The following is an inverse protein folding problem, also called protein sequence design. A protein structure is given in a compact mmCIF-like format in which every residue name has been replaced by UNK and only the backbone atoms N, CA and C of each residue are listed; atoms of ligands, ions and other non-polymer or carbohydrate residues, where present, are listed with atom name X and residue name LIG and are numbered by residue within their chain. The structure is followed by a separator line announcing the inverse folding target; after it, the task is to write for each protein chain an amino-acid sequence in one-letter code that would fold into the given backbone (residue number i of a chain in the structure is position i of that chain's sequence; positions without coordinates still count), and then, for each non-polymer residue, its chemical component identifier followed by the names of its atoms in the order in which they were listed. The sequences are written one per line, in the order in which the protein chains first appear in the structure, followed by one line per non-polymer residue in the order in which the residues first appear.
data_IF_616814367317
#
_entry.id   IF_616814367317
#
_cell.length_a   1.000
_cell.length_b   1.000
_cell.length_c   1.000
_cell.angle_alpha   90.00
_cell.angle_beta   90.00
_cell.angle_gamma   90.00
#
_symmetry.space_group_name_H-M   'P 1'
#
loop_
_entity.id
_entity.type
_entity.pdbx_description
1 polymer ?
#
# COMPACT_ATOMS: atom_id res chain seq x y z
N UNK A 1 -11.50 -8.00 2.37
CA UNK A 1 -9.55 -8.22 2.47
C UNK A 1 -9.22 -7.94 3.15
N UNK A 2 -7.82 -7.74 3.87
CA UNK A 2 -6.76 -7.16 4.67
C UNK A 2 -6.24 -6.58 3.36
N UNK A 3 -6.04 -5.30 3.59
CA UNK A 3 -4.97 -4.39 1.96
C UNK A 3 -3.91 -4.10 2.78
N UNK A 4 -2.80 -3.50 2.02
CA UNK A 4 -1.66 -2.80 2.68
C UNK A 4 -1.77 -1.94 1.45
N UNK A 5 -1.26 -0.55 1.39
CA UNK A 5 -0.94 0.36 -0.05
C UNK A 5 0.56 0.79 0.81
N UNK A 6 1.73 0.89 -0.31
CA UNK A 6 2.74 1.32 0.06
C UNK A 6 3.35 2.24 -0.87
N UNK A 7 3.40 3.32 -0.33
CA UNK A 7 3.41 4.83 -1.05
C UNK A 7 2.63 5.33 -0.74
N UNK A 8 1.65 4.95 0.77
CA UNK A 8 0.46 5.91 0.44
C UNK A 8 0.19 7.62 0.26
N UNK A 9 1.10 7.86 1.02
CA UNK A 9 1.56 9.50 0.56
C UNK A 9 1.66 10.16 -0.55
N UNK A 10 1.90 9.42 -1.85
CA UNK A 10 2.40 9.76 -3.02
C UNK A 10 0.83 9.99 -4.12
N UNK A 11 1.01 10.91 -4.70
CA UNK A 11 -0.44 10.98 -5.55
C UNK A 11 -0.92 9.69 -5.94
N UNK A 12 -0.22 8.52 -6.76
CA UNK A 12 -1.02 7.19 -7.12
C UNK A 12 -1.51 6.81 -5.96
N UNK A 13 -1.02 6.44 -4.53
CA UNK A 13 -0.96 6.34 -3.78
C UNK A 13 -2.72 6.58 -2.81
N UNK A 14 -2.51 7.89 -2.96
CA UNK A 14 -4.17 8.76 -2.95
C UNK A 14 -5.21 8.28 -3.73
N UNK A 15 -4.57 8.32 -4.81
CA UNK A 15 -6.04 7.52 -5.89
C UNK A 15 -6.18 6.87 -5.76
N UNK A 16 -5.37 5.51 -5.15
CA UNK A 16 -5.55 4.47 -5.08
C UNK A 16 -6.70 4.40 -3.85
N UNK A 17 -6.25 4.85 -2.67
CA UNK A 17 -7.54 4.85 -1.55
C UNK A 17 -8.77 5.43 -2.17
N UNK A 18 -9.15 6.79 -3.67
CA UNK A 18 -9.63 7.26 -3.77
C UNK A 18 -11.01 6.41 -4.80
N UNK A 19 -10.13 5.12 -5.22
CA UNK A 19 -10.72 4.12 -6.00
C UNK A 19 -11.34 2.91 -5.31
N UNK A 20 -10.30 2.53 -4.22
CA UNK A 20 -10.74 1.40 -3.56
C UNK A 20 -12.25 1.79 -2.65
N UNK A 21 -12.46 3.32 -2.22
CA UNK A 21 -13.66 3.90 -2.12
C UNK A 21 -15.00 3.52 -2.46
N UNK A 22 -14.49 4.37 -3.83
CA UNK A 22 -15.30 4.45 -4.80
C UNK A 22 -16.21 2.98 -5.47
N UNK A 23 -15.39 2.39 -5.61
CA UNK A 23 -15.66 0.77 -6.25
C UNK A 23 -16.47 0.11 -5.17
N UNK A 24 -16.18 0.53 -3.82
CA UNK A 24 -17.01 -0.49 -2.86
C UNK A 24 -16.07 -1.75 -2.38
N UNK A 25 -14.79 -1.90 -2.73
CA UNK A 25 -14.06 -3.13 -2.82
C UNK A 25 -14.08 -3.18 -1.11
N UNK A 26 -13.70 -4.70 -1.46
CA UNK A 26 -14.62 -5.47 0.17
C UNK A 26 -12.88 -5.24 1.15
N UNK A 27 -13.12 -4.34 1.91
CA UNK A 27 -11.80 -3.77 2.46
C UNK A 27 -12.19 -4.01 4.23
N UNK A 28 -11.54 -5.31 4.60
CA UNK A 28 -11.90 -5.33 6.22
C UNK A 28 -10.88 -4.58 7.36
N UNK A 29 -9.71 -4.50 6.09
CA UNK A 29 -8.58 -3.67 7.01
C UNK A 29 -7.60 -2.72 6.41
N UNK A 30 -7.45 -2.04 6.55
CA UNK A 30 -6.32 -1.30 5.83
C UNK A 30 -4.91 -0.91 6.61
N UNK A 31 -3.88 -1.09 5.69
CA UNK A 31 -2.87 -0.38 6.55
C UNK A 31 -2.12 0.12 5.49
N UNK A 32 -1.40 1.37 5.66
CA UNK A 32 -0.34 2.61 5.06
C UNK A 32 0.68 2.22 5.42
N UNK A 33 1.44 2.05 4.80
CA UNK A 33 2.83 2.27 4.18
C UNK A 33 3.86 3.35 3.44
N UNK A 34 4.71 3.67 4.59
CA UNK A 34 5.43 5.07 3.32
C UNK A 34 7.09 5.10 3.83
N UNK A 35 7.60 5.60 2.97
CA UNK A 35 9.16 6.05 4.36
C UNK A 35 9.56 6.73 5.60
N UNK A 36 10.20 6.45 5.86
CA UNK A 36 10.28 7.17 7.24
C UNK A 36 9.50 8.89 7.33
N UNK A 37 10.09 9.21 6.17
CA UNK A 37 9.38 10.82 6.12
C UNK A 37 7.83 10.80 5.99
N UNK A 38 7.16 9.54 5.68
CA UNK A 38 5.55 9.90 5.55
C UNK A 38 5.13 9.26 6.42
N UNK A 39 5.60 8.41 7.49
CA UNK A 39 5.13 7.87 8.65
C UNK A 39 4.75 8.77 9.17
N UNK A 40 3.50 8.37 10.37
CA UNK A 40 3.29 9.65 11.38
C UNK A 40 2.31 10.54 10.44
N UNK A 41 1.69 10.25 9.44
CA UNK A 41 0.85 10.99 8.42
C UNK A 41 -0.87 10.13 8.68
N UNK A 42 -1.65 10.92 8.67
CA UNK A 42 -2.75 10.38 8.52
C UNK A 42 -3.06 10.36 7.59
N UNK A 43 -4.70 9.58 6.49
CA UNK A 43 -5.50 9.66 5.90
C UNK A 43 -6.75 9.27 6.49
N UNK A 44 -7.71 9.49 5.60
CA UNK A 44 -8.87 9.18 5.71
C UNK A 44 -9.56 8.63 4.89
N UNK A 45 -10.16 7.16 5.24
CA UNK A 45 -10.64 6.37 4.55
C UNK A 45 -11.90 5.84 4.80
N UNK A 46 -12.96 5.86 4.34
CA UNK A 46 -14.57 5.46 4.51
C UNK A 46 -14.99 5.96 5.91
N UNK A 47 -14.27 6.85 6.28
CA UNK A 47 -14.82 7.40 7.89
C UNK A 47 -13.92 7.22 8.80
N UNK A 48 -12.79 6.41 8.53
CA UNK A 48 -11.75 6.22 9.45
C UNK A 48 -10.51 6.54 9.35
N UNK A 49 -9.64 7.15 10.24
CA UNK A 49 -8.23 7.70 10.10
C UNK A 49 -7.50 6.67 10.19
N UNK A 50 -6.71 6.83 9.15
CA UNK A 50 -5.30 5.83 9.12
C UNK A 50 -4.04 6.24 9.34
N UNK A 51 -3.10 5.85 10.19
CA UNK A 51 -1.90 6.73 10.30
C UNK A 51 -0.91 5.92 9.15
N UNK A 52 0.09 5.99 8.76
CA UNK A 52 0.91 5.83 7.93
C UNK A 52 2.19 5.41 8.05
N UNK A 53 2.30 3.86 8.72
CA UNK A 53 3.69 3.07 9.36
C UNK A 53 4.52 3.27 7.93
N UNK A 54 5.66 3.21 8.69
CA UNK A 54 7.53 3.06 8.03
C UNK A 54 7.47 1.43 7.52
N UNK A 55 7.75 1.67 6.17
CA UNK A 55 8.08 0.86 5.85
C UNK A 55 9.49 0.13 5.91
N UNK A 56 9.67 -1.31 6.16
CA UNK A 56 11.13 -1.50 6.92
C UNK A 56 11.17 -3.29 6.78
N UNK A 57 12.17 -3.89 6.99
CA UNK A 57 12.27 -5.28 6.25
C UNK A 57 11.89 -5.98 7.22
N UNK A 58 10.99 -6.02 7.98
CA UNK A 58 11.03 -7.12 9.51
C UNK A 58 9.55 -8.03 8.29
N UNK A 59 10.24 -8.94 7.91
CA UNK A 59 9.44 -10.30 7.68
C UNK A 59 7.86 -10.52 7.67
N UNK A 60 7.68 -10.00 9.10
CA UNK A 60 6.48 -10.09 9.75
C UNK A 60 5.69 -9.06 9.39
N UNK A 61 6.03 -7.87 8.71
CA UNK A 61 4.97 -6.57 8.39
C UNK A 61 3.95 -6.65 7.67
N UNK A 62 4.28 -7.50 6.91
CA UNK A 62 2.84 -7.53 6.45
C UNK A 62 2.01 -9.24 6.32
N UNK A 63 2.12 -9.48 7.48
CA UNK A 63 1.72 -10.85 8.24
C UNK A 63 -0.04 -10.72 8.15
N UNK A 64 -0.69 -11.35 7.78
CA UNK A 64 -2.39 -11.44 7.56
C UNK A 64 -2.49 -10.59 6.42
N UNK A 65 -1.97 -9.83 5.88
CA UNK A 65 -2.34 -8.71 4.49
C UNK A 65 -2.54 -10.11 3.48
N UNK A 66 -3.51 -9.94 2.69
CA UNK A 66 -3.78 -10.44 1.78
C UNK A 66 -3.16 -9.71 0.19
N UNK A 67 -3.69 -8.44 0.31
CA UNK A 67 -2.92 -8.04 -0.86
C UNK A 67 -2.28 -6.46 -0.52
N UNK A 68 -1.02 -6.24 -1.09
CA UNK A 68 -0.23 -5.04 -0.99
C UNK A 68 -0.21 -4.46 -2.27
N UNK A 69 -0.57 -2.93 -2.29
CA UNK A 69 -0.64 -2.16 -3.68
C UNK A 69 0.88 -1.45 -3.60
N UNK A 70 1.42 -1.61 -4.39
CA UNK A 70 2.91 -0.72 -4.82
C UNK A 70 2.75 0.44 -5.47
N UNK A 71 2.95 1.59 -4.88
CA UNK A 71 2.59 2.89 -5.45
C UNK A 71 4.03 3.77 -6.02
N UNK A 72 5.08 2.76 -4.91
CA UNK A 72 6.17 3.65 -4.66
C UNK A 72 7.78 3.58 -5.44
N UNK A 73 7.40 3.56 -6.49
CA UNK A 73 8.05 3.15 -7.67
C UNK A 73 8.93 1.65 -7.69
N UNK A 74 9.88 1.49 -8.92
CA UNK A 74 9.91 0.02 -8.65
C UNK A 74 11.22 -0.03 -8.66
N UNK A 75 12.40 0.72 -7.56
CA UNK A 75 13.46 0.24 -6.71
C UNK A 75 12.81 -0.23 -5.32
N UNK A 76 11.81 0.64 -4.63
CA UNK A 76 11.65 0.14 -3.51
C UNK A 76 10.59 -0.94 -3.64
N UNK A 77 9.95 -1.44 -4.91
CA UNK A 77 9.20 -2.50 -4.84
C UNK A 77 10.03 -3.66 -4.79
N UNK A 78 10.77 -3.83 -5.43
CA UNK A 78 12.23 -4.80 -5.55
C UNK A 78 12.78 -5.07 -4.33
N UNK A 79 12.92 -3.62 -3.48
CA UNK A 79 13.90 -3.92 -2.48
C UNK A 79 13.06 -4.74 -1.53
N UNK A 80 11.56 -4.30 -1.00
CA UNK A 80 10.59 -5.25 -0.15
C UNK A 80 9.69 -5.61 -0.50
N UNK A 81 10.11 -6.73 -1.93
CA UNK A 81 9.52 -7.78 -2.37
C UNK A 81 9.14 -8.94 -2.03
N UNK A 82 10.46 -9.49 -1.11
CA UNK A 82 10.71 -10.46 -0.15
C UNK A 82 9.87 -10.53 1.03
N UNK A 83 9.94 -8.70 1.43
CA UNK A 83 8.87 -8.84 2.97
C UNK A 83 7.93 -8.62 2.67
N UNK A 84 7.28 -8.14 1.67
CA UNK A 84 5.63 -8.01 1.42
C UNK A 84 5.32 -9.44 1.26
N UNK A 85 6.06 -10.34 0.26
CA UNK A 85 5.07 -11.54 -0.07
C UNK A 85 5.38 -12.53 0.87
N UNK A 86 6.60 -12.20 2.22
CA UNK A 86 6.95 -13.21 2.85
C UNK A 86 6.06 -14.35 3.80
N UNK A 87 4.72 -13.81 4.03
CA UNK A 87 3.60 -14.28 4.46
C UNK A 87 2.13 -14.72 3.47
N UNK A 88 2.72 -14.84 2.29
CA UNK A 88 2.16 -15.24 0.86
C UNK A 88 0.78 -13.76 0.37
N UNK A 89 1.35 -12.80 0.72
CA UNK A 89 0.66 -11.47 0.53
C UNK A 89 0.87 -11.58 -0.92
N UNK A 90 -0.32 -11.17 -1.96
CA UNK A 90 -0.25 -10.65 -3.20
C UNK A 90 0.21 -9.31 -3.58
N UNK A 91 1.25 -9.12 -4.28
CA UNK A 91 1.75 -7.97 -3.96
C UNK A 91 1.26 -7.46 -5.63
N UNK A 92 0.96 -6.26 -5.79
CA UNK A 92 0.41 -6.26 -7.52
C UNK A 92 1.41 -4.53 -7.61
N UNK A 93 2.22 -4.39 -8.54
CA UNK A 93 3.19 -3.07 -8.54
C UNK A 93 2.28 -2.11 -9.62
N UNK A 94 1.76 -0.97 -9.06
CA UNK A 94 1.28 0.04 -9.92
C UNK A 94 2.43 0.70 -9.87
N UNK A 95 2.55 1.37 -11.20
CA UNK A 95 4.10 2.18 -11.57
C UNK A 95 3.16 3.37 -12.70
N UNK A 96 4.68 4.47 -13.24
CA UNK A 96 3.64 4.63 -14.03
C UNK A 96 3.80 4.46 -15.41
N UNK A 97 4.83 3.42 -15.62
CA UNK A 97 4.67 2.85 -17.07
C UNK A 97 3.28 1.87 -16.97
N UNK A 98 3.27 1.40 -16.16
CA UNK A 98 1.41 0.81 -16.27
C UNK A 98 0.37 1.45 -16.18
N UNK A 99 0.48 3.01 -15.71
CA UNK A 99 -0.29 3.87 -16.03
C UNK A 99 -0.90 4.75 -17.32
N UNK A 100 0.86 4.41 -17.94
CA UNK A 100 0.84 4.48 -19.24
C UNK A 100 0.18 4.10 -20.60
N UNK A 101 0.04 2.80 -19.64
CA UNK A 101 -0.85 1.76 -20.98
C UNK A 101 -2.35 2.71 -21.09
N UNK A 102 -2.69 3.35 -21.00
CA UNK A 102 -4.14 3.97 -20.74
C UNK A 102 -3.72 5.27 -21.59
#
# INVERSE_FOLDING_TARGET
MNIAIVGASGAVGQELLRVLDQTGFPVTSLRLFGSSRSAGRSYTFRGNSYTVEELTHDPDLFRGVDIAFTSAGASTSREFADTITAHGTLMIVNSCAFRMRY
#
